data_IF_669972382394
#
_entry.id   IF_669972382394
#
_cell.length_a   1.000
_cell.length_b   1.000
_cell.length_c   1.000
_cell.angle_alpha   90.00
_cell.angle_beta   90.00
_cell.angle_gamma   90.00
#
_symmetry.space_group_name_H-M   'P 1'
#
loop_
_entity.id
_entity.type
_entity.pdbx_description
1 polymer ?
#
# COMPACT_ATOMS: atom_id res chain seq x y z
N UNK A 1 -3.14 -54.97 -28.59
CA UNK A 1 -4.07 -55.24 -26.96
C UNK A 1 -3.48 -54.86 -26.08
N UNK A 2 -2.29 -55.62 -25.75
CA UNK A 2 -1.59 -54.91 -24.24
C UNK A 2 -1.44 -54.24 -23.60
N UNK A 3 -0.56 -53.40 -25.01
CA UNK A 3 0.01 -51.82 -24.69
C UNK A 3 -1.22 -50.35 -24.59
N UNK A 4 -2.30 -50.87 -24.69
CA UNK A 4 -3.36 -49.94 -24.77
C UNK A 4 -3.53 -49.94 -22.80
N UNK A 5 -4.23 -51.49 -22.59
CA UNK A 5 -4.41 -51.43 -21.26
C UNK A 5 -3.06 -50.39 -19.72
N UNK A 6 -2.23 -50.56 -20.65
CA UNK A 6 -1.52 -49.81 -19.69
C UNK A 6 -1.46 -48.19 -20.16
N UNK A 7 -1.53 -48.05 -20.82
CA UNK A 7 -1.89 -46.48 -21.24
C UNK A 7 -3.40 -46.09 -20.28
N UNK A 8 -4.36 -46.95 -20.68
CA UNK A 8 -5.62 -46.61 -19.75
C UNK A 8 -5.07 -46.37 -18.30
N UNK A 9 -4.49 -47.30 -17.49
CA UNK A 9 -3.83 -47.17 -16.28
C UNK A 9 -3.58 -46.27 -16.12
N UNK A 10 -2.37 -45.58 -16.94
CA UNK A 10 -1.60 -44.77 -16.73
C UNK A 10 -2.42 -43.69 -16.23
N UNK A 11 -3.30 -43.23 -17.21
CA UNK A 11 -4.10 -42.51 -17.73
C UNK A 11 -5.04 -42.26 -16.09
N UNK A 12 -5.65 -43.57 -15.58
CA UNK A 12 -6.60 -43.69 -14.46
C UNK A 12 -5.26 -43.10 -13.09
N UNK A 13 -3.98 -43.46 -13.12
CA UNK A 13 -3.11 -43.02 -12.43
C UNK A 13 -3.36 -41.52 -12.08
N UNK A 14 -3.23 -40.80 -13.31
CA UNK A 14 -2.88 -39.69 -13.49
C UNK A 14 -3.89 -38.56 -12.95
N UNK A 15 -5.04 -39.20 -13.30
CA UNK A 15 -6.95 -38.76 -12.63
C UNK A 15 -6.64 -38.85 -11.46
N UNK A 16 -6.27 -40.17 -10.74
CA UNK A 16 -6.47 -40.56 -9.32
C UNK A 16 -5.43 -39.70 -8.74
N UNK A 17 -3.94 -39.31 -9.04
CA UNK A 17 -3.72 -38.36 -8.23
C UNK A 17 -3.82 -37.62 -8.30
N UNK A 18 -4.17 -36.42 -9.03
CA UNK A 18 -4.61 -35.07 -9.09
C UNK A 18 -6.15 -34.87 -8.33
N UNK A 19 -6.84 -36.23 -8.31
CA UNK A 19 -8.25 -36.11 -7.51
C UNK A 19 -7.75 -36.19 -5.94
N UNK A 20 -6.76 -37.00 -5.50
CA UNK A 20 -6.36 -37.09 -4.50
C UNK A 20 -5.45 -35.60 -3.82
N UNK A 21 -4.88 -35.19 -4.74
CA UNK A 21 -4.21 -34.04 -4.57
C UNK A 21 -5.22 -32.95 -4.17
N UNK A 22 -6.58 -32.37 -4.85
CA UNK A 22 -7.94 -31.98 -4.78
C UNK A 22 -8.27 -31.85 -3.06
N UNK A 23 -8.09 -33.17 -2.77
CA UNK A 23 -8.91 -33.68 -1.82
C UNK A 23 -8.37 -33.52 -1.00
N UNK A 24 -7.15 -33.45 -0.67
CA UNK A 24 -5.68 -33.46 0.54
C UNK A 24 -5.89 -31.86 0.58
N UNK A 25 -5.82 -31.09 -0.24
CA UNK A 25 -5.78 -29.40 -0.38
C UNK A 25 -7.02 -29.03 0.33
N UNK A 26 -7.72 -30.16 0.12
CA UNK A 26 -8.94 -29.21 0.91
C UNK A 26 -9.48 -29.84 2.28
N UNK A 27 -8.64 -31.22 2.61
CA UNK A 27 -8.77 -31.58 4.05
C UNK A 27 -7.48 -31.15 5.01
N UNK A 28 -6.26 -30.64 4.64
CA UNK A 28 -4.58 -29.93 5.07
C UNK A 28 -5.01 -28.52 4.89
N UNK A 29 -5.77 -27.83 4.67
CA UNK A 29 -5.59 -26.37 5.26
C UNK A 29 -6.59 -26.38 5.92
N UNK A 30 -5.79 -26.49 7.68
CA UNK A 30 -6.22 -25.70 8.27
C UNK A 30 -7.01 -24.73 7.61
N UNK A 31 -8.56 -24.61 8.20
CA UNK A 31 -8.43 -22.65 8.19
C UNK A 31 -7.88 -22.16 9.59
N UNK A 32 -6.40 -22.38 8.95
CA UNK A 32 -6.12 -21.19 9.74
C UNK A 32 -6.92 -20.26 9.03
N UNK A 33 -8.09 -19.35 9.39
CA UNK A 33 -9.17 -18.63 9.54
C UNK A 33 -7.97 -17.96 10.83
N UNK A 34 -6.97 -17.45 10.02
CA UNK A 34 -5.79 -16.65 11.26
C UNK A 34 -7.34 -15.60 11.04
N UNK A 35 -8.04 -15.65 12.40
CA UNK A 35 -9.19 -14.79 12.55
C UNK A 35 -8.48 -13.45 13.15
N UNK A 36 -8.28 -12.73 12.13
CA UNK A 36 -7.54 -11.14 12.27
C UNK A 36 -8.92 -10.66 12.88
N UNK A 37 -9.88 -11.09 12.78
CA UNK A 37 -11.60 -10.72 13.15
C UNK A 37 -11.16 -10.81 14.62
N UNK A 38 -10.52 -12.47 15.45
CA UNK A 38 -10.69 -12.70 16.78
C UNK A 38 -9.51 -11.61 17.24
N UNK A 39 -8.67 -11.55 16.61
CA UNK A 39 -7.53 -10.99 17.14
C UNK A 39 -7.96 -9.47 16.98
N UNK A 40 -8.74 -8.87 16.15
CA UNK A 40 -8.61 -7.50 16.40
C UNK A 40 -9.68 -7.31 17.73
N UNK A 41 -11.35 -7.91 17.89
CA UNK A 41 -12.25 -8.48 18.59
C UNK A 41 -10.91 -8.54 20.20
N UNK A 42 -10.50 -9.52 20.19
CA UNK A 42 -10.05 -9.20 21.31
C UNK A 42 -8.82 -7.98 21.84
N UNK A 43 -7.92 -7.72 21.05
CA UNK A 43 -7.55 -6.23 20.79
C UNK A 43 -8.57 -5.05 21.09
N UNK A 44 -9.32 -4.86 20.58
CA UNK A 44 -10.77 -3.91 20.83
C UNK A 44 -11.27 -3.82 22.27
N UNK A 45 -11.16 -5.16 22.65
CA UNK A 45 -11.87 -5.38 24.18
C UNK A 45 -10.90 -5.06 25.24
N UNK A 46 -9.39 -4.71 24.89
CA UNK A 46 -8.60 -4.93 25.86
C UNK A 46 -8.11 -2.93 25.65
N UNK A 47 -8.31 -2.47 24.71
CA UNK A 47 -7.70 -0.81 24.34
C UNK A 47 -8.74 -0.06 24.48
N UNK A 48 -10.45 -0.49 24.40
CA UNK A 48 -11.07 0.65 24.76
C UNK A 48 -11.40 1.12 25.94
N UNK A 49 -10.27 0.65 27.29
CA UNK A 49 -10.41 0.98 28.52
C UNK A 49 -8.84 2.23 28.76
N UNK A 50 -8.29 2.26 27.56
CA UNK A 50 -7.40 3.51 27.79
C UNK A 50 -7.08 4.22 26.56
N UNK A 51 -8.13 4.27 25.77
CA UNK A 51 -8.72 5.53 24.79
C UNK A 51 -9.07 6.50 25.13
N UNK A 52 -9.52 6.78 26.87
CA UNK A 52 -10.53 7.77 27.67
C UNK A 52 -9.64 9.34 27.54
N UNK A 53 -8.74 9.06 26.95
CA UNK A 53 -8.31 10.65 26.97
C UNK A 53 -7.91 11.90 25.73
N UNK A 54 -7.96 10.90 24.43
CA UNK A 54 -7.78 11.38 22.95
C UNK A 54 -9.48 11.41 22.48
N UNK A 55 -9.72 12.76 23.08
CA UNK A 55 -10.97 13.68 22.30
C UNK A 55 -10.57 14.20 21.30
N UNK A 56 -9.94 14.23 20.19
CA UNK A 56 -9.66 15.03 18.90
C UNK A 56 -8.80 14.23 18.10
N UNK A 57 -8.91 14.18 16.96
CA UNK A 57 -8.27 13.59 15.47
C UNK A 57 -6.86 14.27 16.04
N UNK A 58 -6.13 13.58 15.54
CA UNK A 58 -4.25 14.25 15.78
C UNK A 58 -3.99 14.63 13.98
N UNK A 59 -3.11 15.25 13.37
CA UNK A 59 -2.78 15.61 12.01
C UNK A 59 -1.66 14.86 12.03
N UNK A 60 -2.29 13.66 10.41
CA UNK A 60 -1.14 12.44 9.97
C UNK A 60 0.05 12.66 9.84
N UNK A 61 0.25 14.58 9.56
CA UNK A 61 1.36 14.56 9.29
C UNK A 61 2.28 15.24 10.32
N UNK A 62 1.99 15.70 11.72
CA UNK A 62 2.32 15.70 12.58
C UNK A 62 2.22 14.65 14.01
N UNK A 63 1.78 13.45 13.91
CA UNK A 63 1.83 12.39 15.02
C UNK A 63 2.99 11.59 14.94
N UNK A 64 3.37 11.50 16.18
CA UNK A 64 4.73 10.16 16.57
C UNK A 64 4.18 9.51 16.59
N UNK A 65 5.35 8.38 16.71
CA UNK A 65 5.12 6.60 16.69
C UNK A 65 4.54 6.24 18.05
N UNK A 66 4.56 7.00 19.20
CA UNK A 66 4.26 6.61 20.69
C UNK A 66 2.71 7.00 20.77
N UNK A 67 1.86 8.17 20.11
CA UNK A 67 0.66 8.39 19.51
C UNK A 67 -0.02 7.50 18.74
N UNK A 68 0.53 7.03 17.52
CA UNK A 68 -0.07 5.75 16.81
C UNK A 68 -0.08 5.07 17.63
N UNK A 69 0.61 4.04 18.39
CA UNK A 69 0.46 3.36 19.30
C UNK A 69 -0.66 3.53 20.67
N UNK A 70 -0.55 4.28 20.94
CA UNK A 70 -1.74 5.24 21.49
C UNK A 70 -3.07 4.92 20.96
N UNK A 71 -3.55 5.13 19.88
CA UNK A 71 -4.83 5.62 18.92
C UNK A 71 -5.16 3.85 18.81
N UNK A 72 -4.10 2.97 19.00
CA UNK A 72 -4.38 1.65 19.49
C UNK A 72 -3.78 1.05 17.39
N UNK A 73 -2.94 1.96 16.59
CA UNK A 73 -2.52 1.23 15.35
C UNK A 73 -1.52 0.13 16.29
N UNK A 74 -1.54 -1.28 15.22
CA UNK A 74 -0.04 -2.18 16.00
C UNK A 74 0.97 -1.94 15.62
N UNK A 75 2.23 -1.87 15.82
CA UNK A 75 3.75 -1.69 16.01
C UNK A 75 3.81 -1.35 14.39
N UNK A 76 4.00 -2.68 13.82
CA UNK A 76 3.81 -2.35 12.21
C UNK A 76 3.42 -1.99 11.32
N UNK A 77 1.84 -1.37 11.90
CA UNK A 77 1.33 -0.53 11.27
C UNK A 77 1.96 0.87 11.24
N UNK A 78 1.91 1.48 12.56
CA UNK A 78 2.83 2.74 13.27
C UNK A 78 4.50 2.64 12.22
N UNK A 79 4.98 1.72 12.18
CA UNK A 79 6.28 1.75 12.19
C UNK A 79 6.15 1.86 9.90
N UNK A 80 5.40 1.38 9.40
CA UNK A 80 4.88 1.44 8.23
C UNK A 80 4.26 2.88 7.24
N UNK A 81 3.53 3.23 8.47
CA UNK A 81 3.30 4.85 7.58
C UNK A 81 3.69 5.86 8.78
N UNK A 82 4.72 5.41 9.46
CA UNK A 82 6.08 6.75 9.36
C UNK A 82 7.31 6.64 8.43
N UNK A 83 7.19 5.65 8.04
CA UNK A 83 8.59 4.57 6.79
C UNK A 83 7.86 5.25 5.55
N UNK A 84 6.36 5.32 5.59
CA UNK A 84 5.81 5.73 4.20
C UNK A 84 5.80 7.34 4.31
N UNK A 85 5.91 8.33 5.40
CA UNK A 85 5.65 9.69 5.44
C UNK A 85 7.49 9.73 5.23
N UNK A 86 8.23 9.66 5.63
CA UNK A 86 9.18 9.65 5.43
C UNK A 86 10.22 9.71 4.14
N UNK A 87 9.21 8.58 3.43
CA UNK A 87 9.62 8.53 1.31
C UNK A 87 8.77 9.55 0.69
N UNK A 88 7.38 9.68 1.49
CA UNK A 88 6.85 10.69 0.48
C UNK A 88 6.87 12.30 0.61
N UNK A 89 7.55 12.84 1.92
CA UNK A 89 7.11 13.98 2.85
C UNK A 89 6.12 13.81 3.44
N UNK A 90 4.85 14.20 3.03
CA UNK A 90 3.73 15.12 2.99
C UNK A 90 2.46 14.08 2.63
N UNK A 91 1.81 13.34 3.56
CA UNK A 91 0.43 13.22 2.89
C UNK A 91 -0.68 13.92 3.14
N UNK A 92 -1.18 14.18 1.30
CA UNK A 92 -2.16 15.10 1.36
C UNK A 92 -3.52 14.51 1.19
N UNK A 93 -3.65 13.41 1.10
CA UNK A 93 -4.87 12.29 0.53
C UNK A 93 -5.34 11.24 1.82
N UNK A 94 -5.90 10.83 2.03
CA UNK A 94 -6.11 9.10 2.95
C UNK A 94 -6.35 8.10 1.72
N UNK A 95 -6.22 8.19 0.11
CA UNK A 95 -6.44 7.55 -0.67
C UNK A 95 -4.81 7.13 -0.70
N UNK A 96 -3.43 7.52 -0.39
CA UNK A 96 -2.35 7.60 -0.28
C UNK A 96 -1.84 5.93 0.54
N UNK A 97 -2.72 6.35 1.48
CA UNK A 97 -2.46 4.86 2.26
C UNK A 97 -2.89 3.00 1.70
N UNK A 98 -3.24 3.69 0.70
CA UNK A 98 -3.33 2.18 -0.58
C UNK A 98 -1.81 2.06 -0.38
N UNK A 99 -1.11 2.91 -0.46
CA UNK A 99 0.42 2.67 -0.97
C UNK A 99 1.39 2.10 -0.29
N UNK A 100 1.16 2.39 1.49
CA UNK A 100 1.60 1.81 2.55
C UNK A 100 1.66 0.17 2.28
N UNK A 101 3.35 -0.23 2.43
CA UNK A 101 2.80 -1.88 2.36
C UNK A 101 1.96 -2.17 3.53
N UNK A 102 1.55 -3.76 3.67
CA UNK A 102 0.77 -4.12 4.98
C UNK A 102 -0.74 -3.58 5.53
N UNK A 103 -0.79 -2.07 5.00
CA UNK A 103 -1.72 -1.11 5.67
C UNK A 103 -3.03 -1.55 6.10
N UNK A 104 -3.47 -2.00 4.49
CA UNK A 104 -4.55 -2.70 4.38
C UNK A 104 -6.07 -1.69 4.52
N UNK A 105 -7.12 -1.99 4.18
CA UNK A 105 -8.42 -1.46 4.10
C UNK A 105 -8.41 -1.15 5.87
N UNK A 106 -8.62 -1.92 6.72
CA UNK A 106 -8.20 -1.76 8.12
C UNK A 106 -7.50 -1.06 8.89
N UNK A 107 -6.32 -0.45 8.19
CA UNK A 107 -5.34 0.63 8.77
C UNK A 107 -5.86 2.03 7.82
N UNK A 108 -6.24 1.59 6.97
CA UNK A 108 -6.98 3.38 6.50
C UNK A 108 -8.00 3.54 7.21
N UNK A 109 -8.99 2.34 7.52
CA UNK A 109 -10.39 2.69 8.51
C UNK A 109 -9.86 3.49 9.25
N UNK A 110 -8.73 2.35 10.62
CA UNK A 110 -8.55 3.38 11.61
C UNK A 110 -8.02 4.62 11.43
N UNK A 111 -7.03 4.84 10.34
CA UNK A 111 -6.45 6.55 9.98
C UNK A 111 -7.13 7.27 10.22
N UNK A 112 -8.64 6.77 8.96
CA UNK A 112 -9.65 8.18 8.93
C UNK A 112 -10.43 8.35 10.44
N UNK A 113 -10.54 7.43 10.90
CA UNK A 113 -11.54 7.64 12.60
C UNK A 113 -10.46 8.75 13.86
N UNK A 114 -9.22 8.08 13.54
CA UNK A 114 -8.37 9.02 14.75
C UNK A 114 -7.47 9.84 13.85
N UNK A 115 -6.94 9.99 12.32
CA UNK A 115 -6.59 11.16 12.24
C UNK A 115 -7.03 12.04 11.37
N UNK A 116 -6.52 13.24 11.07
CA UNK A 116 -6.78 14.46 9.65
C UNK A 116 -5.97 14.50 9.10
N UNK A 117 -6.05 15.04 8.11
CA UNK A 117 -5.29 16.29 7.42
C UNK A 117 -5.57 17.04 7.49
N UNK A 118 -4.79 18.37 7.83
CA UNK A 118 -4.51 19.49 8.17
C UNK A 118 -4.39 20.42 6.83
N UNK A 119 -5.39 20.60 5.72
CA UNK A 119 -5.50 21.19 4.61
C UNK A 119 -4.71 22.77 4.48
N UNK A 120 -5.07 23.75 5.56
CA UNK A 120 -4.35 24.98 6.06
C UNK A 120 -2.83 24.44 5.59
N UNK A 121 -2.24 23.53 7.02
CA UNK A 121 -1.02 23.54 6.91
C UNK A 121 -0.52 23.09 5.46
N UNK A 122 -1.07 22.40 4.56
CA UNK A 122 -0.78 21.61 3.25
C UNK A 122 -0.19 23.03 2.58
N UNK A 123 -0.80 23.66 2.45
CA UNK A 123 -0.75 25.25 1.59
C UNK A 123 0.89 25.94 1.82
N UNK A 124 1.74 26.04 2.76
CA UNK A 124 3.19 26.03 3.22
C UNK A 124 3.51 24.68 3.97
N UNK A 125 3.84 23.63 3.60
CA UNK A 125 4.41 22.20 4.55
C UNK A 125 5.52 22.17 5.45
N UNK A 126 6.59 22.98 4.45
CA UNK A 126 7.95 23.51 4.93
C UNK A 126 7.57 24.09 6.14
N UNK A 127 6.95 25.36 6.52
CA UNK A 127 7.03 26.25 7.49
C UNK A 127 6.27 25.33 8.24
N UNK A 128 4.99 24.69 8.54
CA UNK A 128 4.12 24.07 9.39
C UNK A 128 4.43 22.77 9.95
N UNK A 129 5.69 22.05 9.26
CA UNK A 129 5.65 20.91 9.40
C UNK A 129 7.24 20.83 9.80
N UNK A 130 7.90 21.31 10.35
CA UNK A 130 9.49 21.87 10.36
C UNK A 130 10.05 21.27 9.36
N UNK A 131 10.52 22.02 8.40
CA UNK A 131 10.73 21.80 7.27
C UNK A 131 10.68 20.60 6.46
N UNK A 132 9.80 19.80 6.54
CA UNK A 132 8.97 18.89 5.77
C UNK A 132 8.25 19.12 4.36
N UNK A 133 8.36 19.49 3.67
CA UNK A 133 7.72 18.92 2.43
C UNK A 133 7.42 17.76 1.62
N UNK A 134 7.00 17.89 0.47
CA UNK A 134 6.47 17.05 -0.61
C UNK A 134 7.84 16.56 -1.24
N UNK A 135 7.82 15.37 -1.12
CA UNK A 135 9.40 14.83 -1.85
C UNK A 135 9.38 14.39 -3.08
N UNK A 136 9.91 15.33 -4.39
CA UNK A 136 9.84 14.73 -5.45
C UNK A 136 10.80 13.97 -5.98
N UNK A 137 10.40 13.29 -6.45
CA UNK A 137 11.21 12.32 -7.39
C UNK A 137 11.60 12.38 -9.09
N UNK A 138 12.86 12.28 -9.69
CA UNK A 138 13.32 12.46 -10.68
C UNK A 138 12.41 10.89 -11.16
N UNK A 139 11.46 10.86 -12.27
CA UNK A 139 10.87 10.34 -12.92
C UNK A 139 11.82 8.95 -13.62
N UNK A 140 12.84 9.57 -14.39
CA UNK A 140 13.62 8.64 -15.55
C UNK A 140 14.56 7.88 -14.22
N UNK A 141 14.55 8.01 -13.16
CA UNK A 141 15.16 7.16 -11.80
C UNK A 141 14.92 6.33 -11.14
N UNK A 142 13.54 6.60 -11.28
CA UNK A 142 12.31 5.32 -10.75
C UNK A 142 13.04 4.10 -10.79
N UNK A 143 12.48 2.99 -10.00
CA UNK A 143 12.13 1.77 -10.37
C UNK A 143 10.52 1.45 -10.50
N UNK A 144 10.13 0.42 -10.37
CA UNK A 144 8.87 -0.25 -10.23
C UNK A 144 8.58 -0.01 -8.61
N UNK A 145 8.85 -0.27 -8.24
CA UNK A 145 8.51 -0.50 -6.70
C UNK A 145 8.28 0.62 -6.13
N UNK A 146 9.55 1.77 -6.15
CA UNK A 146 9.22 3.76 -6.62
C UNK A 146 7.94 4.30 -7.15
N UNK A 147 7.48 3.44 -7.85
CA UNK A 147 6.98 4.38 -8.87
C UNK A 147 5.45 3.86 -7.94
N UNK A 148 5.46 2.91 -7.69
CA UNK A 148 4.10 2.27 -6.50
C UNK A 148 3.96 3.00 -5.39
N UNK A 149 5.24 3.04 -4.95
CA UNK A 149 4.51 3.72 -3.97
C UNK A 149 4.04 5.71 -3.39
N UNK A 150 4.57 6.31 -5.09
CA UNK A 150 4.41 7.25 -5.25
C UNK A 150 2.81 7.40 -5.44
N UNK A 151 2.32 6.57 -6.30
CA UNK A 151 1.29 5.94 -6.43
C UNK A 151 0.55 5.67 -7.52
N UNK A 152 1.59 5.35 -8.49
CA UNK A 152 1.64 4.77 -10.13
C UNK A 152 0.88 3.74 -10.19
N UNK A 153 -0.38 3.31 -11.18
CA UNK A 153 -1.18 2.01 -11.01
C UNK A 153 0.11 0.86 -11.93
N UNK A 154 -0.30 -0.40 -11.67
CA UNK A 154 0.39 -1.19 -12.10
C UNK A 154 0.59 -1.30 -13.94
N UNK A 155 -0.71 -0.62 -14.32
CA UNK A 155 -0.90 -0.31 -15.91
C UNK A 155 0.39 0.89 -15.93
N UNK A 156 -0.11 1.89 -15.19
CA UNK A 156 0.67 3.18 -15.70
C UNK A 156 2.30 2.47 -15.77
N UNK A 157 2.55 2.16 -14.15
CA UNK A 157 4.16 1.44 -14.69
C UNK A 157 4.64 0.66 -15.75
N UNK A 158 3.75 -0.38 -16.49
CA UNK A 158 3.81 -0.91 -17.09
C UNK A 158 4.35 -0.21 -18.79
N UNK A 159 3.56 0.77 -18.74
CA UNK A 159 3.53 1.89 -20.12
C UNK A 159 4.77 2.79 -19.54
N UNK A 160 5.28 3.06 -18.15
CA UNK A 160 6.21 4.40 -18.31
C UNK A 160 7.81 3.22 -18.08
N UNK A 161 8.16 2.16 -18.14
CA UNK A 161 9.28 1.27 -17.67
C UNK A 161 10.33 1.52 -18.67
N UNK A 162 9.60 1.29 -20.11
CA UNK A 162 10.36 1.03 -21.35
C UNK A 162 10.50 2.83 -21.53
N UNK A 163 9.70 3.92 -21.34
CA UNK A 163 10.18 5.15 -21.70
C UNK A 163 11.22 5.91 -20.40
N UNK A 164 11.18 5.37 -18.86
CA UNK A 164 12.19 5.65 -18.12
C UNK A 164 13.55 5.02 -18.79
N UNK A 165 13.33 4.10 -18.87
CA UNK A 165 15.26 3.19 -19.30
C UNK A 165 15.19 4.13 -20.64
N UNK A 166 14.75 4.48 -21.79
CA UNK A 166 15.34 5.16 -22.60
C UNK A 166 15.20 6.94 -22.41
N UNK A 167 15.29 7.21 -20.74
CA UNK A 167 14.83 8.48 -20.36
C UNK A 167 13.80 9.71 -21.58
N UNK A 168 12.94 8.91 -21.80
CA UNK A 168 12.18 9.67 -22.94
C UNK A 168 11.76 10.93 -21.98
N UNK A 169 11.19 10.68 -20.68
CA UNK A 169 10.39 11.86 -20.11
C UNK A 169 10.60 12.70 -19.52
N UNK A 170 11.06 13.64 -20.57
CA UNK A 170 11.48 14.95 -20.40
C UNK A 170 10.44 16.17 -19.46
N UNK A 171 9.57 16.01 -19.76
CA UNK A 171 8.43 16.97 -19.33
C UNK A 171 6.92 17.06 -18.78
N UNK A 172 5.99 17.14 -18.24
CA UNK A 172 4.95 17.29 -17.92
C UNK A 172 3.84 16.26 -18.98
N UNK A 173 4.12 17.12 -20.12
CA UNK A 173 3.27 17.25 -21.31
C UNK A 173 4.14 15.84 -21.85
N UNK A 174 4.92 15.03 -22.14
CA UNK A 174 5.35 13.52 -22.00
C UNK A 174 5.03 12.81 -20.90
N UNK A 175 4.95 13.10 -19.83
CA UNK A 175 4.08 11.78 -18.91
C UNK A 175 2.47 11.95 -18.98
N UNK A 176 2.17 13.51 -19.12
CA UNK A 176 0.15 14.00 -19.66
C UNK A 176 -0.05 12.35 -20.67
N UNK A 177 1.22 12.66 -21.56
CA UNK A 177 0.44 11.45 -22.54
C UNK A 177 0.39 9.98 -22.47
N UNK A 178 0.78 9.78 -21.29
CA UNK A 178 1.09 8.43 -21.03
C UNK A 178 0.09 8.23 -19.96
N UNK A 179 -0.15 8.80 -19.04
CA UNK A 179 -1.19 8.97 -17.61
C UNK A 179 -2.14 9.63 -18.01
N UNK A 180 -2.86 10.75 -18.72
CA UNK A 180 -3.72 11.66 -18.46
C UNK A 180 -3.35 12.79 -18.17
N UNK A 181 -4.12 13.90 -18.15
CA UNK A 181 -3.92 15.40 -18.02
C UNK A 181 -4.19 15.16 -16.46
N UNK A 182 -5.57 14.71 -15.49
CA UNK A 182 -6.22 14.71 -14.56
C UNK A 182 -4.90 13.80 -13.80
N UNK A 183 -4.77 12.28 -13.90
CA UNK A 183 -3.65 11.88 -13.35
C UNK A 183 -2.42 11.98 -13.03
N UNK A 184 -1.62 12.80 -14.32
CA UNK A 184 -0.78 13.29 -13.98
C UNK A 184 -1.16 14.73 -12.43
N UNK A 185 -2.08 15.40 -12.68
CA UNK A 185 -2.53 16.38 -11.51
C UNK A 185 -2.49 15.81 -9.83
N UNK A 186 -2.71 14.67 -9.69
CA UNK A 186 -2.69 13.61 -8.48
C UNK A 186 -1.30 13.78 -8.53
N UNK A 187 -0.25 13.88 -9.12
CA UNK A 187 1.38 13.12 -9.00
C UNK A 187 2.07 14.39 -9.14
N UNK A 188 1.66 15.44 -9.55
CA UNK A 188 2.96 16.51 -10.02
C UNK A 188 3.97 16.92 -8.91
N UNK A 189 2.90 16.85 -7.87
CA UNK A 189 3.64 17.31 -6.68
C UNK A 189 4.55 16.55 -5.82
N UNK A 190 5.12 15.31 -6.52
CA UNK A 190 6.04 14.36 -6.27
C UNK A 190 6.63 13.95 -7.44
N UNK A 191 6.86 14.33 -8.36
CA UNK A 191 7.60 13.96 -9.71
C UNK A 191 8.16 15.44 -9.96
N UNK A 192 9.60 15.08 -10.62
CA UNK A 192 10.57 16.23 -11.48
C UNK A 192 10.59 15.31 -12.46
N UNK A 193 11.59 15.99 -13.42
CA UNK A 193 12.14 15.70 -14.61
C UNK A 193 13.35 16.03 -14.82
N UNK A 194 13.82 16.63 -13.89
CA UNK A 194 15.59 16.45 -13.71
C UNK A 194 16.12 16.91 -12.44
N UNK A 195 17.32 16.24 -12.27
CA UNK A 195 18.13 16.69 -10.89
C UNK A 195 18.06 18.21 -10.82
#
# INVERSE_FOLDING_TARGET
MKKMKYVIIFIMLLISGNFLRLVIEDKNVPDIEISEEKVYKKNEAKNENDLTGIKEKLDINSVNFEELLKLGFSKSKAEKLMDYREEVGIISDFSQLKNVPRFGEAGIKQAKKYLFIDMEKLKNPSENYNGRDFIKYNINNLDEDRLKLIGFTKKEIKLLMPLIGEKKIRSNIDLEKVIGKERYGELEKRIKFSD
#
